data_IF_937409971109
#
_entry.id   IF_937409971109
#
_cell.length_a   1.000
_cell.length_b   1.000
_cell.length_c   1.000
_cell.angle_alpha   90.00
_cell.angle_beta   90.00
_cell.angle_gamma   90.00
#
_symmetry.space_group_name_H-M   'P 1'
#
loop_
_entity.id
_entity.type
_entity.pdbx_description
1 polymer ?
#
# COMPACT_ATOMS: atom_id res chain seq x y z
N UNK A 1 5.19 0.65 -29.97
CA UNK A 1 5.51 -0.75 -30.57
C UNK A 1 5.32 -0.97 -28.70
N UNK A 2 5.79 -0.19 -28.06
CA UNK A 2 5.44 -0.24 -26.43
C UNK A 2 4.37 -1.21 -25.82
N UNK A 3 3.09 -0.80 -26.20
CA UNK A 3 2.05 -0.93 -25.23
C UNK A 3 1.52 -2.50 -25.29
N UNK A 4 1.46 -2.95 -26.81
CA UNK A 4 1.12 -4.26 -26.75
C UNK A 4 2.34 -5.30 -25.84
N UNK A 5 3.26 -5.00 -25.38
CA UNK A 5 4.44 -5.56 -25.27
C UNK A 5 3.88 -5.51 -23.45
N UNK A 6 4.13 -3.93 -23.07
CA UNK A 6 3.60 -3.90 -21.72
C UNK A 6 2.59 -4.80 -21.26
N UNK A 7 1.38 -4.78 -22.52
CA UNK A 7 -0.10 -5.63 -21.94
C UNK A 7 0.12 -7.33 -21.79
N UNK A 8 1.37 -7.54 -22.34
CA UNK A 8 1.62 -9.11 -22.32
C UNK A 8 2.61 -8.97 -21.20
N UNK A 9 3.23 -8.27 -20.70
CA UNK A 9 4.31 -8.26 -19.55
C UNK A 9 3.21 -8.46 -18.43
N UNK A 10 2.13 -7.28 -18.13
CA UNK A 10 1.00 -7.37 -17.30
C UNK A 10 0.57 -8.76 -17.05
N UNK A 11 0.04 -9.56 -18.19
CA UNK A 11 -0.60 -10.57 -18.37
C UNK A 11 0.04 -11.57 -17.79
N UNK A 12 1.82 -11.82 -18.17
CA UNK A 12 2.86 -12.88 -17.42
C UNK A 12 2.96 -12.11 -16.08
N UNK A 13 2.55 -10.99 -15.61
CA UNK A 13 2.37 -10.90 -14.51
C UNK A 13 1.29 -11.38 -13.14
N UNK A 14 0.45 -10.81 -14.09
CA UNK A 14 -0.58 -11.75 -13.23
C UNK A 14 -0.67 -12.99 -12.81
N UNK A 15 -0.27 -13.73 -14.20
CA UNK A 15 0.00 -15.51 -14.00
C UNK A 15 1.05 -15.78 -13.10
N UNK A 16 2.01 -14.68 -13.26
CA UNK A 16 3.30 -15.38 -11.74
C UNK A 16 2.21 -15.17 -10.16
N UNK A 17 1.42 -13.99 -10.03
CA UNK A 17 0.63 -14.12 -8.57
C UNK A 17 0.26 -15.26 -8.31
N UNK A 18 -0.31 -16.41 -9.73
CA UNK A 18 -0.86 -17.48 -9.34
C UNK A 18 0.13 -18.59 -8.81
N UNK A 19 1.49 -19.03 -9.30
CA UNK A 19 2.59 -19.29 -9.64
C UNK A 19 3.11 -18.91 -8.55
N UNK A 20 3.60 -17.59 -7.61
CA UNK A 20 4.07 -17.45 -6.94
C UNK A 20 3.42 -16.93 -5.71
N UNK A 21 3.20 -17.74 -5.15
CA UNK A 21 2.27 -17.92 -3.48
C UNK A 21 2.72 -17.40 -2.36
N UNK A 22 4.19 -18.04 -2.33
CA UNK A 22 4.99 -17.48 -1.29
C UNK A 22 4.89 -15.98 -0.82
N UNK A 23 5.30 -15.53 0.61
CA UNK A 23 5.36 -14.12 0.72
C UNK A 23 6.34 -14.10 2.09
N UNK A 24 7.19 -13.44 2.46
CA UNK A 24 8.30 -13.52 2.69
C UNK A 24 7.45 -12.39 4.01
N UNK A 25 8.13 -12.51 5.38
CA UNK A 25 8.18 -11.56 6.24
C UNK A 25 8.17 -9.94 6.62
N UNK A 26 8.76 -9.59 5.41
CA UNK A 26 8.47 -8.54 5.46
C UNK A 26 6.95 -7.89 3.99
N UNK A 27 7.01 -7.92 3.25
CA UNK A 27 5.89 -8.38 2.20
C UNK A 27 4.15 -8.63 3.48
N UNK A 28 4.77 -9.71 4.13
CA UNK A 28 3.39 -9.93 4.55
C UNK A 28 3.13 -8.89 5.77
N UNK A 29 4.13 -8.59 6.34
CA UNK A 29 3.97 -7.49 7.61
C UNK A 29 3.58 -6.12 7.40
N UNK A 30 3.97 -5.80 6.22
CA UNK A 30 3.87 -4.67 4.99
C UNK A 30 1.89 -4.87 4.71
N UNK A 31 1.52 -5.66 3.68
CA UNK A 31 0.53 -5.74 3.35
C UNK A 31 -0.47 -5.48 4.72
N UNK A 32 -0.48 -6.64 6.14
CA UNK A 32 -1.30 -6.45 6.80
C UNK A 32 -1.36 -5.37 7.18
N UNK A 33 -0.28 -4.10 7.29
CA UNK A 33 -0.46 -2.83 8.60
C UNK A 33 -1.42 -1.94 6.77
N UNK A 34 -1.00 -2.21 5.97
CA UNK A 34 -1.59 -1.46 5.05
C UNK A 34 -2.89 -1.63 4.67
N UNK A 35 -3.42 -2.82 4.79
CA UNK A 35 -4.63 -3.22 4.73
C UNK A 35 -5.66 -2.97 5.77
N UNK A 36 -4.87 -2.69 7.44
CA UNK A 36 -5.95 -2.11 8.41
C UNK A 36 -5.59 -0.69 8.12
N UNK A 37 -4.98 0.07 7.98
CA UNK A 37 -4.67 1.26 7.76
C UNK A 37 -6.11 1.91 6.46
N UNK A 38 -6.12 1.25 5.69
CA UNK A 38 -7.46 1.36 4.44
C UNK A 38 -8.60 1.34 5.12
N UNK A 39 -8.83 0.01 5.65
CA UNK A 39 -9.80 -0.34 6.45
C UNK A 39 -10.30 0.69 7.37
N UNK A 40 -9.87 0.86 8.47
CA UNK A 40 -9.72 2.37 9.21
C UNK A 40 -9.88 3.45 8.99
N UNK A 41 -8.89 4.04 7.73
CA UNK A 41 -9.37 5.41 7.33
C UNK A 41 -11.00 5.22 6.19
N UNK A 42 -11.19 3.89 5.94
CA UNK A 42 -12.67 3.99 4.93
C UNK A 42 -13.52 3.65 5.93
N UNK A 43 -13.85 3.19 7.01
CA UNK A 43 -14.72 2.82 8.29
C UNK A 43 -14.80 4.37 8.68
N UNK A 44 -13.68 5.12 8.67
CA UNK A 44 -13.96 6.52 9.72
C UNK A 44 -15.10 7.50 8.48
N UNK A 45 -14.51 7.55 6.99
CA UNK A 45 -15.54 8.24 6.06
C UNK A 45 -16.60 7.89 6.39
N UNK A 46 -16.73 6.21 6.62
CA UNK A 46 -18.21 5.76 6.57
C UNK A 46 -18.71 6.23 7.22
N UNK A 47 -18.55 6.24 8.81
CA UNK A 47 -19.00 7.00 9.53
C UNK A 47 -19.05 8.33 9.63
N UNK A 48 -18.79 9.14 9.25
CA UNK A 48 -18.31 10.70 8.97
C UNK A 48 -19.74 11.05 7.79
N UNK A 49 -19.78 9.90 6.72
CA UNK A 49 -21.02 9.95 6.13
C UNK A 49 -22.25 10.04 6.60
N UNK A 50 -22.10 8.76 7.84
CA UNK A 50 -23.51 8.70 8.70
C UNK A 50 -24.05 9.56 9.50
N UNK A 51 -23.29 10.00 9.99
CA UNK A 51 -23.41 11.21 11.02
C UNK A 51 -23.62 12.58 10.24
N UNK A 52 -23.13 12.67 8.94
CA UNK A 52 -23.38 13.90 8.13
C UNK A 52 -22.51 15.30 8.48
N UNK A 53 -21.14 14.52 8.45
CA UNK A 53 -20.12 15.77 8.82
C UNK A 53 -18.88 15.29 9.24
N UNK A 54 -18.57 16.19 10.18
CA UNK A 54 -16.78 15.89 10.52
C UNK A 54 -17.31 14.59 11.54
N UNK A 55 -16.12 14.02 11.91
CA UNK A 55 -16.01 12.65 13.17
C UNK A 55 -14.61 12.65 13.26
N UNK A 56 -14.62 13.49 15.06
CA UNK A 56 -13.57 13.06 15.47
C UNK A 56 -13.25 12.17 16.42
N UNK A 57 -12.93 11.14 16.42
CA UNK A 57 -12.08 10.39 17.34
C UNK A 57 -10.56 10.60 18.09
N UNK A 58 -11.15 10.50 19.50
CA UNK A 58 -9.91 10.83 20.20
C UNK A 58 -9.32 9.67 20.88
N UNK A 59 -8.19 8.74 20.54
CA UNK A 59 -7.87 7.82 20.90
C UNK A 59 -6.94 8.24 22.29
N UNK A 60 -7.33 8.20 23.46
CA UNK A 60 -7.03 8.56 25.13
C UNK A 60 -5.70 9.40 24.64
N UNK A 61 -6.07 10.07 25.40
CA UNK A 61 -5.14 11.70 25.86
C UNK A 61 -3.72 12.02 24.76
N UNK A 62 -4.26 12.64 23.48
CA UNK A 62 -4.08 13.74 22.62
C UNK A 62 -3.78 13.35 21.28
N UNK A 63 -4.33 11.58 21.03
CA UNK A 63 -4.47 11.79 19.29
C UNK A 63 -5.82 11.46 19.25
N UNK A 64 -5.70 12.85 18.13
CA UNK A 64 -7.22 12.83 17.14
C UNK A 64 -7.06 12.42 16.13
N UNK A 65 -8.00 11.39 15.85
CA UNK A 65 -8.54 10.96 14.16
C UNK A 65 -9.74 11.77 13.95
N UNK A 66 -9.59 12.70 13.12
CA UNK A 66 -10.91 13.32 12.32
C UNK A 66 -10.95 12.58 10.40
N UNK A 67 -12.21 12.69 10.45
CA UNK A 67 -12.35 12.11 9.09
C UNK A 67 -13.75 12.81 8.70
N UNK A 68 -13.84 13.72 7.64
CA UNK A 68 -14.89 14.32 6.56
C UNK A 68 -15.32 13.38 5.77
N UNK A 69 -16.97 13.56 5.35
CA UNK A 69 -17.54 13.01 4.00
C UNK A 69 -17.85 14.46 3.77
N UNK A 70 -18.45 14.72 2.52
CA UNK A 70 -19.47 15.20 1.56
C UNK A 70 -20.53 14.77 1.63
N UNK A 71 -20.53 13.45 1.99
CA UNK A 71 -21.68 12.60 1.47
C UNK A 71 -22.70 12.31 2.58
N UNK A 72 -23.95 12.36 2.34
CA UNK A 72 -24.89 12.00 3.20
C UNK A 72 -25.26 10.43 3.43
N UNK A 73 -25.15 9.40 4.00
CA UNK A 73 -26.08 8.26 3.88
C UNK A 73 -26.54 7.94 5.08
N UNK A 74 -27.66 6.56 4.78
CA UNK A 74 -28.51 6.77 5.13
C UNK A 74 -28.15 5.23 6.69
N UNK A 75 -28.57 4.83 7.60
CA UNK A 75 -28.10 4.28 8.46
C UNK A 75 -28.13 2.84 7.86
N UNK A 76 -28.90 2.14 7.10
CA UNK A 76 -29.01 0.82 6.24
C UNK A 76 -27.94 0.70 5.21
N UNK A 77 -27.80 1.74 4.74
CA UNK A 77 -26.46 1.81 3.58
C UNK A 77 -25.07 1.42 4.48
N UNK A 78 -24.98 2.55 5.58
CA UNK A 78 -23.87 2.39 6.24
C UNK A 78 -23.54 1.23 7.00
N UNK A 79 -24.88 -0.01 7.34
CA UNK A 79 -24.39 -1.31 7.78
C UNK A 79 -24.04 -2.13 6.72
N UNK A 80 -24.55 -1.86 5.55
CA UNK A 80 -24.12 -2.59 4.26
C UNK A 80 -22.58 -2.90 4.04
N UNK A 81 -22.77 -1.32 3.56
CA UNK A 81 -20.53 -0.67 3.51
C UNK A 81 -19.98 -1.40 4.14
N UNK A 82 -20.25 -0.98 5.62
CA UNK A 82 -18.84 -1.56 6.16
C UNK A 82 -19.19 -2.64 6.94
N UNK A 83 -20.18 -3.68 6.59
CA UNK A 83 -20.52 -5.31 6.79
C UNK A 83 -19.34 -5.78 5.20
N UNK A 84 -19.37 -5.14 4.08
CA UNK A 84 -18.81 -5.91 2.87
C UNK A 84 -17.65 -5.26 3.12
N UNK A 85 -16.59 -3.99 3.65
CA UNK A 85 -15.67 -3.68 3.91
C UNK A 85 -14.70 -4.48 5.43
N UNK A 86 -15.37 -5.05 6.11
CA UNK A 86 -15.26 -6.00 7.12
C UNK A 86 -15.23 -7.38 6.37
N UNK A 87 -15.68 -7.76 5.57
CA UNK A 87 -15.54 -9.20 4.87
C UNK A 87 -14.57 -8.98 3.72
N UNK A 88 -14.08 -8.29 3.25
CA UNK A 88 -13.49 -8.08 1.90
C UNK A 88 -11.95 -7.68 2.62
N UNK A 89 -11.63 -7.04 4.47
CA UNK A 89 -10.31 -6.90 5.06
C UNK A 89 -10.10 -7.80 5.38
N UNK A 90 -11.15 -8.69 6.36
CA UNK A 90 -10.72 -9.83 6.56
C UNK A 90 -10.12 -11.28 5.76
N UNK A 91 -10.85 -11.39 4.76
CA UNK A 91 -10.76 -12.23 3.59
C UNK A 91 -9.66 -11.89 3.08
N UNK A 92 -8.78 -10.89 2.78
CA UNK A 92 -7.39 -10.70 2.50
C UNK A 92 -6.40 -11.04 3.67
N UNK A 93 -6.75 -10.26 4.79
CA UNK A 93 -6.07 -10.87 6.05
C UNK A 93 -6.13 -12.76 6.24
N UNK A 94 -7.03 -13.55 5.86
CA UNK A 94 -6.94 -14.89 5.90
C UNK A 94 -5.72 -15.26 4.83
N UNK A 95 -6.39 -14.82 3.91
CA UNK A 95 -5.50 -15.54 2.48
C UNK A 95 -3.58 -15.02 3.00
N UNK A 96 -3.62 -13.68 3.68
CA UNK A 96 -2.12 -13.36 3.81
C UNK A 96 -1.58 -14.48 4.49
N UNK A 97 -2.41 -14.73 5.99
CA UNK A 97 -2.07 -15.40 6.86
C UNK A 97 -1.52 -17.09 6.33
N UNK A 98 -2.37 -17.56 5.39
CA UNK A 98 -2.26 -18.74 4.94
C UNK A 98 -1.39 -18.99 3.83
N UNK A 99 -0.95 -17.98 3.60
CA UNK A 99 0.29 -17.72 3.05
C UNK A 99 1.54 -17.66 3.63
N UNK A 100 1.28 -16.75 4.38
CA UNK A 100 2.58 -16.97 5.52
C UNK A 100 3.30 -17.98 5.82
N UNK A 101 1.95 -18.59 6.64
CA UNK A 101 2.06 -19.85 7.30
C UNK A 101 3.25 -21.29 6.00
N UNK A 102 2.72 -21.31 5.14
CA UNK A 102 3.02 -21.94 4.09
C UNK A 102 4.29 -21.65 3.24
N UNK A 103 4.67 -20.46 3.70
CA UNK A 103 6.17 -20.37 3.88
C UNK A 103 7.26 -20.44 4.87
N UNK A 104 6.54 -21.00 5.85
CA UNK A 104 7.09 -21.30 7.44
C UNK A 104 7.69 -22.63 6.83
N UNK A 105 9.77 -23.01 7.54
CA UNK A 105 10.36 -24.06 7.23
C UNK A 105 9.85 -25.35 8.46
N UNK A 106 8.32 -25.68 8.67
CA UNK A 106 8.08 -26.67 9.35
C UNK A 106 6.83 -27.50 8.76
N UNK A 107 6.91 -28.80 8.74
CA UNK A 107 5.74 -29.38 8.22
C UNK A 107 4.41 -29.54 8.92
N UNK A 108 4.41 -28.82 10.15
CA UNK A 108 2.83 -28.91 10.88
C UNK A 108 2.03 -27.15 10.41
N UNK A 109 3.14 -26.44 9.56
CA UNK A 109 3.06 -24.85 9.43
C UNK A 109 1.42 -24.60 8.27
N UNK A 110 1.62 -25.43 7.04
CA UNK A 110 0.39 -25.69 6.26
C UNK A 110 -0.66 -25.90 7.23
N UNK A 111 -1.38 -26.86 7.95
CA UNK A 111 -2.00 -27.06 8.97
C UNK A 111 -2.28 -26.04 9.30
N UNK A 112 -1.83 -25.73 10.50
CA UNK A 112 -2.10 -24.68 11.28
C UNK A 112 -2.14 -23.42 10.26
N UNK A 113 -2.09 -22.92 9.45
CA UNK A 113 -2.17 -21.76 8.02
C UNK A 113 -3.37 -22.06 8.09
N UNK A 114 -4.21 -23.29 7.39
CA UNK A 114 -5.76 -23.28 7.26
C UNK A 114 -6.29 -23.50 8.39
N UNK A 115 -5.96 -24.04 9.75
CA UNK A 115 -7.02 -23.33 10.63
C UNK A 115 -6.94 -21.90 11.05
N UNK A 116 -5.95 -20.92 11.23
CA UNK A 116 -5.86 -19.66 11.19
C UNK A 116 -6.60 -19.36 10.04
N UNK A 117 -6.79 -19.51 8.50
CA UNK A 117 -7.75 -18.76 7.94
C UNK A 117 -9.02 -19.36 8.28
N UNK A 118 -9.36 -20.98 8.36
CA UNK A 118 -10.71 -21.12 9.03
C UNK A 118 -11.16 -20.51 9.98
N UNK A 119 -10.66 -20.43 11.36
CA UNK A 119 -11.09 -19.40 12.60
C UNK A 119 -10.66 -17.68 12.12
N UNK A 120 -10.24 -16.66 10.96
CA UNK A 120 -10.47 -15.67 10.53
C UNK A 120 -12.41 -15.65 9.61
N UNK A 121 -11.93 -16.71 8.72
CA UNK A 121 -13.26 -16.64 8.04
C UNK A 121 -14.41 -16.76 9.28
N UNK A 122 -14.64 -17.58 10.04
CA UNK A 122 -15.34 -17.77 10.65
C UNK A 122 -15.94 -16.73 11.67
N UNK A 123 -14.73 -15.87 12.56
CA UNK A 123 -15.03 -14.43 13.00
C UNK A 123 -15.45 -13.09 12.00
N UNK A 124 -15.06 -13.53 10.63
CA UNK A 124 -15.21 -12.45 9.96
C UNK A 124 -17.10 -12.50 9.47
N UNK A 125 -17.26 -14.06 9.11
CA UNK A 125 -19.23 -13.94 9.22
C UNK A 125 -19.80 -13.67 10.30
N UNK A 126 -18.94 -14.01 11.90
CA UNK A 126 -19.40 -13.89 13.26
C UNK A 126 -20.22 -11.90 12.85
N UNK A 127 -18.91 -11.61 12.57
CA UNK A 127 -19.10 -10.09 13.17
C UNK A 127 -19.93 -9.21 11.84
N UNK A 128 -19.89 -9.92 10.60
CA UNK A 128 -20.97 -9.67 9.31
C UNK A 128 -22.49 -9.34 9.72
N UNK A 129 -22.53 -11.04 10.12
CA UNK A 129 -24.31 -11.02 10.73
C UNK A 129 -24.13 -10.34 12.16
N UNK A 130 -23.73 -9.92 12.76
CA UNK A 130 -23.68 -9.10 14.14
C UNK A 130 -23.90 -7.28 13.34
N UNK A 131 -23.36 -7.28 12.57
CA UNK A 131 -23.52 -5.77 11.61
C UNK A 131 -24.65 -5.53 10.92
N UNK A 132 -25.14 -6.74 10.71
CA UNK A 132 -26.50 -6.88 9.92
C UNK A 132 -27.67 -7.06 11.04
N UNK A 133 -27.33 -7.08 11.96
CA UNK A 133 -28.80 -7.80 13.02
C UNK A 133 -29.49 -6.53 12.85
N UNK A 134 -29.01 -5.06 13.16
CA UNK A 134 -29.70 -4.17 13.27
C UNK A 134 -30.87 -3.53 12.47
N UNK A 135 -30.17 -4.08 10.93
CA UNK A 135 -31.06 -3.97 9.57
C UNK A 135 -32.45 -4.94 9.81
N UNK A 136 -32.10 -6.18 10.66
CA UNK A 136 -32.91 -7.50 9.90
C UNK A 136 -33.97 -7.63 11.28
N UNK A 137 -33.57 -7.15 12.48
CA UNK A 137 -34.21 -6.99 13.44
C UNK A 137 -35.21 -5.85 13.45
N UNK A 138 -35.07 -4.79 13.06
CA UNK A 138 -35.27 -2.96 13.42
C UNK A 138 -34.80 -3.05 14.64
N UNK A 139 -33.52 -2.96 15.27
CA UNK A 139 -33.68 -2.46 16.28
C UNK A 139 -32.75 -1.36 16.24
N UNK A 140 -32.94 -0.15 16.93
CA UNK A 140 -32.26 1.21 17.13
C UNK A 140 -31.12 0.67 18.06
N UNK A 141 -29.69 0.10 17.73
CA UNK A 141 -27.98 -0.17 17.85
C UNK A 141 -27.68 1.71 18.21
N UNK A 142 -27.21 1.41 19.34
CA UNK A 142 -26.19 2.84 18.85
C UNK A 142 -25.01 2.42 18.29
N UNK A 143 -25.08 3.41 17.08
CA UNK A 143 -24.15 3.65 15.81
C UNK A 143 -22.48 3.28 16.54
N UNK A 144 -22.21 4.09 17.70
CA UNK A 144 -21.05 4.21 18.40
C UNK A 144 -20.96 2.61 18.79
N UNK A 145 -21.41 1.78 19.39
CA UNK A 145 -21.00 0.67 20.04
C UNK A 145 -21.03 -0.55 18.88
N UNK A 146 -21.98 -0.64 17.82
CA UNK A 146 -21.50 -1.26 17.25
C UNK A 146 -20.26 -1.26 16.46
N UNK A 147 -19.99 -0.05 15.86
CA UNK A 147 -18.84 0.75 15.43
C UNK A 147 -17.21 -0.22 16.11
N UNK A 148 -17.65 0.59 17.35
CA UNK A 148 -16.21 0.28 18.31
C UNK A 148 -16.30 -1.12 18.77
N UNK A 149 -17.26 -2.13 18.75
CA UNK A 149 -17.29 -3.49 19.16
C UNK A 149 -15.75 -4.05 17.73
N UNK A 150 -16.75 -3.35 16.53
CA UNK A 150 -16.15 -4.25 15.24
C UNK A 150 -14.80 -4.09 14.30
N UNK A 151 -15.03 -2.04 15.26
CA UNK A 151 -13.14 -1.68 14.76
C UNK A 151 -12.05 -2.48 15.39
N UNK A 152 -12.59 -2.74 16.73
CA UNK A 152 -11.72 -2.94 18.24
C UNK A 152 -11.15 -4.67 17.63
N UNK A 153 -12.89 -5.84 17.52
CA UNK A 153 -12.29 -6.78 16.46
C UNK A 153 -11.78 -7.46 15.49
N UNK A 154 -11.65 -6.48 14.58
CA UNK A 154 -10.87 -6.47 13.37
C UNK A 154 -9.35 -5.93 13.54
N UNK A 155 -9.36 -5.04 14.14
CA UNK A 155 -7.60 -4.88 14.94
C UNK A 155 -6.77 -5.50 15.54
N UNK A 156 -7.98 -6.15 16.56
CA UNK A 156 -7.15 -7.06 17.47
C UNK A 156 -6.94 -8.46 16.35
N UNK A 157 -7.80 -9.31 15.58
CA UNK A 157 -7.56 -9.55 14.80
C UNK A 157 -6.46 -9.83 13.69
N UNK A 158 -6.17 -8.56 13.22
CA UNK A 158 -5.08 -8.15 12.20
C UNK A 158 -3.77 -7.89 13.19
N UNK A 159 -4.12 -7.58 14.29
CA UNK A 159 -2.80 -7.47 15.43
C UNK A 159 -1.81 -8.93 15.43
N UNK A 160 -3.17 -9.98 16.00
CA UNK A 160 -2.68 -11.47 16.07
C UNK A 160 -2.10 -12.12 14.84
N UNK A 161 -2.90 -11.34 13.66
CA UNK A 161 -2.08 -11.77 12.45
C UNK A 161 -0.84 -11.30 12.12
N UNK A 162 -0.71 -10.15 12.19
CA UNK A 162 0.75 -9.76 12.42
C UNK A 162 1.48 -10.23 13.12
N UNK A 163 1.60 -10.86 14.15
CA UNK A 163 2.46 -11.31 15.18
C UNK A 163 3.04 -12.87 14.00
N UNK A 164 2.41 -13.48 13.26
CA UNK A 164 2.76 -14.51 12.37
C UNK A 164 4.37 -13.90 11.16
N UNK A 165 4.54 -12.08 11.61
CA UNK A 165 5.51 -11.88 10.89
C UNK A 165 7.33 -12.35 11.00
N UNK A 166 6.63 -12.87 12.45
CA UNK A 166 8.02 -13.28 13.10
C UNK A 166 8.44 -14.38 12.96
N UNK A 167 7.70 -15.61 12.43
CA UNK A 167 7.89 -16.56 11.93
C UNK A 167 9.02 -16.92 10.95
N UNK A 168 10.47 -18.06 11.03
CA UNK A 168 11.47 -18.11 10.31
C UNK A 168 10.68 -18.64 8.61
N UNK A 169 11.06 -17.52 7.55
CA UNK A 169 10.86 -18.15 6.21
C UNK A 169 11.66 -19.14 5.95
N UNK A 170 11.39 -20.25 5.23
CA UNK A 170 11.60 -21.40 4.22
C UNK A 170 13.24 -20.48 3.49
N UNK A 171 13.62 -21.11 3.56
CA UNK A 171 15.40 -20.93 3.06
C UNK A 171 15.29 -21.68 1.53
N UNK A 172 14.53 -22.67 1.67
CA UNK A 172 14.77 -23.81 0.33
C UNK A 172 13.20 -23.21 -0.75
N UNK A 173 13.45 -23.86 -1.98
CA UNK A 173 12.21 -24.04 -2.60
C UNK A 173 11.16 -25.16 -2.28
N UNK A 174 10.20 -24.48 -2.46
CA UNK A 174 8.71 -25.22 -2.23
C UNK A 174 8.02 -25.50 -3.04
N UNK A 175 6.48 -26.09 -2.97
CA UNK A 175 5.18 -26.17 -4.36
C UNK A 175 4.49 -24.76 -4.11
N UNK A 176 5.17 -23.82 -2.75
CA UNK A 176 4.56 -22.37 -3.11
C UNK A 176 5.21 -20.99 -3.84
N UNK A 177 6.13 -21.33 -4.14
CA UNK A 177 7.18 -20.54 -4.81
C UNK A 177 8.90 -20.47 -4.29
N UNK A 178 9.69 -19.96 -5.15
CA UNK A 178 11.11 -19.82 -4.72
C UNK A 178 11.08 -19.21 -3.50
N UNK A 179 12.93 -19.21 -2.47
CA UNK A 179 13.04 -18.82 -1.34
C UNK A 179 13.32 -17.22 -1.74
N UNK A 180 13.34 -16.53 -0.56
CA UNK A 180 13.59 -15.22 -0.78
C UNK A 180 13.43 -14.19 -1.24
N UNK A 181 12.55 -14.43 -1.96
CA UNK A 181 11.13 -13.34 -2.63
C UNK A 181 11.51 -13.56 -4.04
N UNK A 182 12.23 -14.52 -4.26
CA UNK A 182 12.21 -15.06 -5.70
C UNK A 182 11.34 -15.46 -6.45
N UNK A 183 10.78 -15.20 -7.88
CA UNK A 183 9.32 -15.28 -8.30
C UNK A 183 10.11 -16.00 -9.52
N UNK A 184 8.82 -17.46 -10.06
CA UNK A 184 8.97 -17.73 -11.32
C UNK A 184 8.37 -16.94 -12.71
N UNK A 185 8.33 -16.56 -13.36
CA UNK A 185 7.49 -16.51 -14.70
C UNK A 185 7.58 -17.43 -15.83
N UNK A 186 6.73 -18.11 -16.40
CA UNK A 186 7.02 -19.17 -17.33
C UNK A 186 8.34 -19.65 -16.84
N UNK A 187 9.22 -19.87 -18.22
CA UNK A 187 9.99 -20.58 -18.24
C UNK A 187 11.17 -19.99 -16.99
N UNK A 188 11.26 -19.39 -16.24
CA UNK A 188 12.36 -18.07 -15.64
C UNK A 188 11.76 -17.59 -14.35
N UNK A 189 13.14 -18.18 -14.10
CA UNK A 189 13.35 -17.64 -12.19
C UNK A 189 13.91 -16.41 -12.04
N UNK A 190 13.26 -15.50 -11.56
CA UNK A 190 13.59 -13.83 -10.89
C UNK A 190 14.40 -13.55 -9.64
N UNK A 191 15.14 -13.41 -9.51
CA UNK A 191 16.27 -13.38 -7.88
C UNK A 191 16.21 -12.24 -7.88
N UNK A 192 16.11 -11.17 -6.81
CA UNK A 192 15.78 -9.91 -6.37
C UNK A 192 17.16 -9.56 -5.34
N UNK A 193 17.77 -8.75 -5.43
CA UNK A 193 18.41 -7.77 -4.60
C UNK A 193 17.61 -7.98 -3.24
N UNK A 194 18.58 -6.99 -2.10
CA UNK A 194 18.04 -7.50 -1.25
C UNK A 194 17.52 -6.44 -0.58
N UNK A 195 16.08 -5.84 -0.08
CA UNK A 195 15.26 -4.66 0.77
C UNK A 195 15.63 -3.70 1.03
N UNK A 196 16.59 -3.86 1.99
CA UNK A 196 17.40 -2.92 2.51
C UNK A 196 18.91 -3.29 1.65
N UNK A 197 19.16 -2.00 1.53
CA UNK A 197 20.76 -1.48 1.30
C UNK A 197 21.10 -2.02 3.15
N UNK A 198 22.47 -2.57 2.74
CA UNK A 198 23.32 -2.96 4.00
C UNK A 198 24.51 -2.05 3.54
N UNK A 199 24.32 -1.24 4.65
CA UNK A 199 25.56 0.04 4.68
C UNK A 199 27.25 -0.42 4.21
N UNK A 200 27.53 -0.47 3.11
CA UNK A 200 29.09 -0.89 2.75
C UNK A 200 30.09 -0.63 3.94
N UNK A 201 30.76 -1.25 3.61
CA UNK A 201 32.01 -1.32 5.15
C UNK A 201 32.42 0.34 4.90
N UNK A 202 32.24 1.39 6.31
CA UNK A 202 32.76 2.79 6.20
C UNK A 202 31.75 3.79 5.57
N UNK A 203 30.28 3.26 5.30
CA UNK A 203 29.41 4.30 5.15
C UNK A 203 28.57 4.11 6.06
N UNK A 204 28.58 5.46 6.60
CA UNK A 204 26.59 5.65 7.61
C UNK A 204 25.69 5.13 7.21
N UNK A 205 24.92 4.76 8.04
CA UNK A 205 23.38 4.30 8.29
C UNK A 205 22.79 5.37 7.35
N UNK A 206 22.99 6.59 7.48
CA UNK A 206 22.16 7.88 7.21
C UNK A 206 22.53 7.79 5.31
N UNK A 207 24.05 7.65 4.93
CA UNK A 207 24.16 7.73 3.55
C UNK A 207 23.17 6.35 2.81
N UNK A 208 23.54 5.38 3.29
CA UNK A 208 22.75 4.35 2.87
C UNK A 208 21.11 3.91 2.96
N UNK A 209 20.28 5.00 3.32
CA UNK A 209 19.17 5.61 3.68
C UNK A 209 19.23 6.73 1.94
N UNK A 210 20.39 6.86 1.44
CA UNK A 210 20.31 8.56 0.76
C UNK A 210 20.07 9.32 1.41
N UNK A 211 19.82 10.36 2.99
CA UNK A 211 19.02 11.46 3.66
C UNK A 211 20.21 12.60 2.88
N UNK A 212 20.97 12.40 2.71
CA UNK A 212 22.06 12.75 2.08
C UNK A 212 22.05 13.60 0.52
N UNK A 213 21.26 12.56 -0.27
CA UNK A 213 20.96 12.49 -1.33
C UNK A 213 19.72 13.49 -2.12
N UNK A 214 18.84 13.53 -1.08
CA UNK A 214 17.65 14.33 -1.15
C UNK A 214 17.31 15.36 -2.41
N UNK A 215 18.14 15.89 -2.07
CA UNK A 215 18.75 17.16 -3.34
C UNK A 215 18.84 17.19 -4.70
N UNK A 216 19.34 15.87 -4.60
CA UNK A 216 20.06 15.17 -6.01
C UNK A 216 18.84 14.33 -6.65
N UNK A 217 18.19 13.71 -5.79
CA UNK A 217 16.67 12.70 -5.81
C UNK A 217 15.76 13.85 -6.34
N UNK A 218 15.58 14.70 -5.94
CA UNK A 218 14.53 15.84 -5.84
C UNK A 218 15.20 16.24 -7.81
N UNK A 219 16.24 16.44 -8.00
CA UNK A 219 16.60 17.19 -9.38
C UNK A 219 16.24 16.15 -10.48
N UNK A 220 16.87 15.06 -9.78
CA UNK A 220 16.44 13.71 -10.81
C UNK A 220 15.33 13.37 -10.69
N UNK A 221 14.33 13.34 -10.39
CA UNK A 221 13.25 12.91 -10.61
C UNK A 221 12.10 13.69 -10.96
N UNK A 222 12.24 15.03 -10.77
CA UNK A 222 11.04 16.11 -10.74
C UNK A 222 11.86 17.05 -11.93
N UNK A 223 13.18 17.01 -12.85
CA UNK A 223 13.25 17.18 -13.72
C UNK A 223 14.17 16.56 -14.75
N UNK A 224 15.25 16.12 -14.40
CA UNK A 224 16.26 15.14 -15.08
C UNK A 224 15.36 13.74 -15.76
N UNK A 225 14.84 13.17 -14.61
CA UNK A 225 14.42 11.68 -15.26
C UNK A 225 12.53 11.95 -15.52
N UNK A 226 11.89 12.89 -15.61
CA UNK A 226 10.90 13.32 -16.42
C UNK A 226 10.58 12.47 -17.51
N UNK A 227 11.73 12.70 -18.53
CA UNK A 227 11.75 12.53 -19.79
C UNK A 227 12.22 11.46 -20.12
N UNK A 228 13.26 10.84 -19.09
CA UNK A 228 14.15 9.71 -19.10
C UNK A 228 13.42 8.27 -19.21
N UNK A 229 13.24 7.37 -19.73
CA UNK A 229 12.47 6.26 -19.62
C UNK A 229 13.68 5.14 -19.70
N UNK A 230 14.72 4.98 -19.89
CA UNK A 230 15.82 3.93 -20.20
C UNK A 230 16.11 3.84 -19.28
N UNK A 231 16.71 5.09 -18.01
CA UNK A 231 17.71 4.78 -16.98
C UNK A 231 16.67 4.17 -15.54
N UNK A 232 17.45 3.97 -14.94
CA UNK A 232 16.74 2.97 -13.51
C UNK A 232 16.65 4.24 -12.72
N UNK A 233 15.33 4.11 -11.72
CA UNK A 233 15.27 4.92 -10.63
C UNK A 233 15.38 3.91 -9.54
N UNK A 234 16.36 4.69 -8.04
CA UNK A 234 16.18 3.83 -6.89
C UNK A 234 15.76 4.23 -6.00
N UNK A 235 15.16 3.63 -5.26
CA UNK A 235 13.94 3.55 -4.61
C UNK A 235 14.17 4.60 -3.46
N UNK A 236 15.28 5.22 -3.06
CA UNK A 236 15.66 6.54 -2.29
C UNK A 236 15.43 7.39 -2.96
N UNK A 237 15.58 7.04 -4.52
CA UNK A 237 15.23 8.94 -5.53
C UNK A 237 13.56 9.23 -5.05
N UNK A 238 12.94 8.10 -5.32
CA UNK A 238 11.10 8.48 -5.29
C UNK A 238 10.89 9.07 -3.87
N UNK A 239 11.68 8.06 -2.57
CA UNK A 239 11.44 8.54 -1.52
C UNK A 239 11.72 9.72 -0.92
N UNK A 240 12.87 10.55 -1.28
CA UNK A 240 13.53 11.41 -1.04
C UNK A 240 13.29 12.29 -1.93
N UNK A 241 12.63 12.14 -3.28
CA UNK A 241 12.53 12.83 -4.17
C UNK A 241 11.35 13.78 -3.69
N UNK A 242 10.04 13.28 -3.39
CA UNK A 242 8.85 13.20 -3.08
C UNK A 242 8.78 14.08 -1.28
N UNK A 243 9.92 13.32 -0.98
CA UNK A 243 9.57 13.90 0.75
C UNK A 243 10.41 15.61 0.61
N UNK A 244 11.33 16.03 -0.60
CA UNK A 244 11.81 17.50 -0.47
C UNK A 244 10.59 18.14 -1.56
N UNK A 245 10.42 17.74 -2.34
CA UNK A 245 9.59 17.86 -3.29
C UNK A 245 7.90 18.69 -1.88
N UNK A 246 7.23 17.61 -1.52
CA UNK A 246 6.35 18.55 -0.10
C UNK A 246 7.31 19.21 0.67
N UNK A 247 8.30 19.26 1.16
CA UNK A 247 8.94 20.64 1.81
C UNK A 247 9.32 22.08 1.03
N UNK A 248 9.49 21.27 -0.77
CA UNK A 248 9.99 22.86 -1.26
C UNK A 248 8.25 23.28 -1.59
N UNK A 249 7.57 22.36 -2.07
CA UNK A 249 6.20 22.86 -2.46
C UNK A 249 5.42 23.74 -0.62
N UNK A 250 5.52 23.22 0.12
CA UNK A 250 5.04 24.21 1.53
C UNK A 250 5.38 25.41 1.88
N UNK A 251 6.92 25.05 1.97
CA UNK A 251 8.18 26.12 1.95
C UNK A 251 7.45 27.54 1.08
N UNK A 252 7.13 26.86 -0.41
CA UNK A 252 6.95 28.26 -1.71
C UNK A 252 5.64 28.74 -1.22
N UNK A 253 4.81 27.74 -0.99
CA UNK A 253 3.66 28.45 -0.63
C UNK A 253 3.17 29.47 0.51
N UNK A 254 4.14 29.25 1.73
CA UNK A 254 3.76 29.76 2.54
C UNK A 254 4.15 31.33 2.65
N UNK A 255 5.76 31.49 1.80
CA UNK A 255 6.20 32.55 1.30
C UNK A 255 5.45 33.13 0.17
N UNK A 256 4.92 32.51 -0.71
CA UNK A 256 3.59 32.92 -1.75
C UNK A 256 2.78 33.95 -0.90
N UNK A 257 2.04 33.15 0.06
CA UNK A 257 0.67 33.26 0.78
C UNK A 257 0.97 34.69 1.78
N UNK A 258 2.15 34.89 2.30
CA UNK A 258 2.69 36.14 3.01
C UNK A 258 3.33 36.87 2.33
N UNK A 259 3.92 37.09 0.86
CA UNK A 259 4.43 37.95 0.48
C UNK A 259 3.42 38.78 -0.80
N UNK A 260 3.15 37.62 -1.27
CA UNK A 260 1.93 38.18 -2.63
C UNK A 260 1.10 39.14 -2.18
N UNK A 261 0.34 39.27 -1.31
CA UNK A 261 -0.77 39.94 -0.86
C UNK A 261 -0.19 41.33 -0.59
N UNK A 262 0.95 41.60 -0.25
CA UNK A 262 1.33 43.22 -0.28
C UNK A 262 1.80 43.67 -1.38
N UNK A 263 1.65 43.09 -2.84
CA UNK A 263 1.57 43.48 -3.75
C UNK A 263 0.29 43.27 -4.62
N UNK A 264 -0.50 42.33 -4.16
CA UNK A 264 -1.84 42.33 -4.99
C UNK A 264 -3.28 41.96 -4.02
N UNK A 265 -4.52 41.79 -4.44
CA UNK A 265 -5.45 41.82 -3.40
C UNK A 265 -4.99 40.19 -3.19
N UNK A 266 -5.81 40.09 -1.67
CA UNK A 266 -5.28 38.94 -0.82
C UNK A 266 -6.78 38.14 -1.72
N UNK A 267 -7.49 37.93 -2.39
CA UNK A 267 -8.61 37.70 -3.11
C UNK A 267 -7.57 36.90 -4.37
N UNK A 268 -6.84 37.45 -5.43
CA UNK A 268 -6.25 36.96 -6.49
C UNK A 268 -4.99 35.99 -5.77
N UNK A 269 -4.54 36.33 -4.72
CA UNK A 269 -3.35 35.36 -4.36
C UNK A 269 -4.31 34.06 -3.88
N UNK A 270 -5.20 34.18 -3.46
CA UNK A 270 -5.76 32.72 -2.81
C UNK A 270 -6.17 32.41 -4.17
N UNK A 271 -6.93 32.72 -5.22
CA UNK A 271 -7.28 32.68 -6.75
C UNK A 271 -5.75 31.79 -7.15
N UNK A 272 -4.84 32.75 -7.44
CA UNK A 272 -3.69 32.17 -8.02
C UNK A 272 -3.17 30.49 -7.54
N UNK A 273 -3.37 30.57 -5.79
CA UNK A 273 -2.66 29.38 -4.87
C UNK A 273 -3.49 28.32 -4.96
N UNK A 274 -4.86 28.71 -5.25
CA UNK A 274 -5.63 26.90 -5.18
C UNK A 274 -5.53 26.74 -6.66
N UNK A 275 -6.24 27.45 -8.19
CA UNK A 275 -6.22 27.48 -8.96
C UNK A 275 -5.25 26.81 -9.73
N UNK A 276 -4.14 27.70 -9.99
CA UNK A 276 -2.63 28.04 -10.76
C UNK A 276 -1.75 27.07 -9.89
N UNK A 277 -1.15 27.65 -8.89
CA UNK A 277 0.14 27.29 -8.10
C UNK A 277 -0.39 25.50 -7.75
N UNK A 278 -1.19 25.02 -7.14
CA UNK A 278 -1.95 23.69 -6.94
C UNK A 278 -2.24 23.32 -7.49
N UNK A 279 -2.24 23.58 -8.60
CA UNK A 279 -2.78 22.77 -10.01
C UNK A 279 -1.83 22.44 -10.67
N UNK A 280 -1.12 23.05 -11.26
CA UNK A 280 0.01 22.96 -12.21
C UNK A 280 1.17 21.99 -11.15
N UNK A 281 1.66 22.40 -9.86
CA UNK A 281 2.33 21.67 -8.86
C UNK A 281 1.61 20.16 -8.58
N UNK A 282 0.55 19.69 -8.74
CA UNK A 282 -0.07 19.01 -8.66
C UNK A 282 0.41 17.91 -10.18
N UNK A 283 -0.23 18.82 -11.08
CA UNK A 283 -0.07 17.98 -12.75
C UNK A 283 1.49 17.62 -12.67
N UNK A 284 2.48 18.20 -12.49
CA UNK A 284 4.04 18.14 -12.46
C UNK A 284 4.35 16.84 -11.63
N UNK A 285 3.68 17.07 -9.90
CA UNK A 285 4.31 15.93 -9.39
C UNK A 285 3.49 14.47 -9.86
N UNK A 286 2.57 14.43 -10.41
CA UNK A 286 2.15 13.39 -10.61
C UNK A 286 2.70 12.78 -11.48
N UNK A 287 3.06 13.51 -13.00
CA UNK A 287 4.00 13.07 -14.45
C UNK A 287 5.43 12.90 -13.66
N UNK A 288 5.95 13.16 -13.05
CA UNK A 288 6.76 12.85 -12.34
C UNK A 288 7.30 11.64 -11.71
N UNK A 289 5.90 11.41 -10.67
CA UNK A 289 5.45 10.18 -10.02
C UNK A 289 5.44 8.99 -11.18
N UNK A 290 4.75 9.30 -11.90
CA UNK A 290 4.44 8.35 -12.86
C UNK A 290 5.92 8.08 -13.75
N UNK A 291 6.78 9.10 -14.07
CA UNK A 291 8.00 8.61 -14.98
C UNK A 291 8.82 7.73 -14.05
N UNK A 292 8.77 8.00 -12.71
CA UNK A 292 9.37 7.50 -11.76
C UNK A 292 8.99 6.19 -11.07
N UNK A 293 7.78 5.96 -11.12
CA UNK A 293 6.95 4.53 -11.04
C UNK A 293 7.44 3.29 -12.16
N UNK A 294 7.05 3.98 -13.61
CA UNK A 294 7.58 3.07 -15.12
C UNK A 294 9.04 2.40 -14.75
N UNK A 295 9.78 3.60 -14.40
CA UNK A 295 11.49 2.80 -14.61
C UNK A 295 11.34 1.98 -13.51
N UNK A 296 11.20 2.22 -11.95
CA UNK A 296 10.71 1.43 -10.66
C UNK A 296 10.15 0.12 -11.12
N UNK A 297 9.14 0.40 -12.02
CA UNK A 297 8.39 -1.29 -12.20
C UNK A 297 9.21 -2.51 -13.05
N UNK A 298 9.29 -1.42 -13.87
CA UNK A 298 11.04 -1.92 -15.24
C UNK A 298 11.63 -2.48 -14.51
N UNK A 299 12.81 -1.79 -13.41
CA UNK A 299 13.72 -1.96 -12.77
C UNK A 299 13.47 -3.55 -11.77
N UNK A 300 12.37 -4.30 -11.22
CA UNK A 300 11.68 -5.06 -10.61
C UNK A 300 11.46 -6.18 -11.60
N UNK A 301 11.06 -5.77 -12.78
CA UNK A 301 10.65 -7.02 -14.09
C UNK A 301 9.16 -7.17 -14.14
N UNK A 302 8.39 -5.52 -13.65
CA UNK A 302 7.53 -5.93 -13.98
C UNK A 302 6.69 -4.84 -15.22
N UNK A 303 5.46 -4.90 -15.17
CA UNK A 303 5.12 -4.02 -16.18
C UNK A 303 4.28 -2.54 -15.47
N UNK A 304 4.85 -1.25 -16.34
CA UNK A 304 4.31 0.02 -15.64
C UNK A 304 2.38 -0.03 -15.84
N UNK A 305 1.83 -1.08 -16.25
CA UNK A 305 0.24 -1.48 -15.96
C UNK A 305 -0.25 -1.47 -14.50
N UNK A 306 0.84 -1.49 -13.80
CA UNK A 306 0.42 -1.65 -12.39
C UNK A 306 0.49 -0.68 -12.05
N UNK A 307 0.71 1.00 -12.27
CA UNK A 307 0.43 2.43 -11.89
C UNK A 307 -0.94 2.35 -11.80
N UNK A 308 -1.73 1.85 -12.87
CA UNK A 308 -3.20 1.89 -12.62
C UNK A 308 -3.75 0.97 -11.58
N UNK A 309 -3.03 0.03 -11.15
CA UNK A 309 -3.71 -0.71 -9.78
C UNK A 309 -3.59 0.27 -8.39
N UNK A 310 -2.89 1.40 -8.45
CA UNK A 310 -3.06 2.52 -7.35
C UNK A 310 -4.61 3.45 -7.28
N UNK A 311 -5.29 3.33 -8.57
CA UNK A 311 -6.92 3.44 -8.61
C UNK A 311 -8.11 2.34 -8.04
N UNK A 312 -7.57 1.34 -7.24
CA UNK A 312 -8.06 0.19 -7.49
C UNK A 312 -7.97 -0.07 -5.71
N UNK A 313 -8.60 0.36 -4.43
CA UNK A 313 -8.82 0.00 -3.93
C UNK A 313 -7.88 -1.68 -3.09
N UNK A 314 -7.03 -1.74 -2.15
CA UNK A 314 -6.47 -3.08 -1.72
C UNK A 314 -5.59 -3.54 -2.79
N UNK A 315 -5.91 -3.21 -4.10
CA UNK A 315 -5.11 -3.93 -5.27
C UNK A 315 -3.70 -2.59 -5.43
N UNK A 316 -4.06 -0.87 -4.43
CA UNK A 316 -3.18 -0.53 -4.41
C UNK A 316 -2.01 -0.64 -3.67
N UNK A 317 -2.48 -1.34 -2.82
CA UNK A 317 -1.44 -1.79 -1.53
C UNK A 317 -0.06 -2.85 -2.23
N UNK A 318 -0.43 -3.61 -3.53
CA UNK A 318 0.30 -4.09 -4.06
C UNK A 318 1.07 -3.82 -5.39
N UNK A 319 0.11 -2.65 -5.19
CA UNK A 319 0.73 -1.63 -6.53
C UNK A 319 1.80 -0.55 -5.66
N UNK A 320 1.61 -0.13 -4.44
CA UNK A 320 2.74 0.41 -3.27
C UNK A 320 3.79 -0.33 -3.25
N UNK A 321 3.37 -1.48 -2.78
CA UNK A 321 4.59 -2.60 -2.46
C UNK A 321 5.43 -2.93 -4.11
N UNK A 322 5.15 -2.66 -5.00
CA UNK A 322 6.10 -3.32 -6.28
C UNK A 322 6.89 -2.11 -6.40
N UNK A 323 6.26 -0.79 -6.58
CA UNK A 323 7.14 0.81 -6.55
C UNK A 323 7.92 0.82 -5.49
N UNK A 324 7.96 0.79 -4.00
CA UNK A 324 8.49 1.39 -3.17
C UNK A 324 9.43 0.24 -2.45
N UNK A 325 8.94 -0.64 -2.80
CA UNK A 325 10.13 -2.33 -1.45
C UNK A 325 9.99 -3.23 -2.39
N UNK A 326 9.48 -3.54 -3.24
CA UNK A 326 10.01 -4.79 -4.27
C UNK A 326 11.38 -4.30 -4.58
N UNK A 327 12.81 -5.49 -4.44
CA UNK A 327 13.93 -4.98 -5.20
C UNK A 327 13.99 -4.92 -6.06
N UNK A 328 15.10 -4.17 -7.01
CA UNK A 328 15.40 -4.74 -8.18
C UNK A 328 15.82 -6.17 -8.56
N UNK A 329 15.68 -5.99 -9.48
CA UNK A 329 16.05 -7.97 -10.13
C UNK A 329 17.41 -7.49 -10.61
N UNK A 330 17.91 -9.08 -9.72
CA UNK A 330 19.49 -9.46 -9.88
C UNK A 330 19.79 -9.99 -10.85
N UNK A 331 18.99 -11.58 -11.13
CA UNK A 331 19.54 -12.28 -12.09
C UNK A 331 18.34 -12.88 -12.77
N UNK A 332 18.48 -13.36 -14.11
CA UNK A 332 17.08 -14.16 -14.80
C UNK A 332 18.23 -15.30 -15.02
N UNK A 333 17.48 -16.51 -14.60
CA UNK A 333 17.96 -17.78 -14.92
C UNK A 333 16.97 -18.57 -15.90
N UNK A 334 17.34 -19.36 -16.75
CA UNK A 334 16.14 -20.41 -17.20
C UNK A 334 15.89 -21.17 -15.95
N UNK A 335 14.37 -21.79 -16.07
CA UNK A 335 14.25 -23.13 -15.08
C UNK A 335 14.69 -24.44 -15.47
N UNK A 336 15.74 -25.10 -14.79
CA UNK A 336 16.11 -25.79 -14.92
C UNK A 336 15.42 -27.22 -14.33
N UNK A 337 15.01 -27.61 -15.72
CA UNK A 337 14.46 -29.30 -15.54
C UNK A 337 15.29 -30.03 -14.88
N UNK A 338 15.20 -30.20 -13.76
CA UNK A 338 16.13 -31.68 -13.14
C UNK A 338 14.72 -32.45 -13.98
N UNK A 339 15.49 -33.27 -14.85
CA UNK A 339 15.51 -34.62 -15.48
C UNK A 339 15.32 -35.35 -14.11
#
# INVERSE_FOLDING_TARGET
>A
MQFKEEWRAFLSNIKSIKENRRITNFPYAFAIINIHIIYTWTMLILLASVLGGRVTMTVDKGITMSATSPFLISGPTFFWCAAILVFITNLLVAVLIKRRYNDVNRTWAPALGTFAFIVVMITNLVLCITFLKPILIGAHLSLDDTFMFMFRGSAIMHLVCLVSCFLRKNKARNTYGLPDGGQVIGNYELTYETIMPIAKEGESWTDSLGIGKGLESYKYMFFDGVIDYKSRTKRHEIFWGNVLFWLIYIIVAVILQKVLPFAVSSYFVNEFMNNFYGGLMGVWWLAANIAACYRRLHDAGRSAFWILGFLIPFVNVYSYYLVNWKPSLKTVNPVSHEE
#
